data_IF_641802845598
#
_entry.id   IF_641802845598
#
_cell.length_a   1.000
_cell.length_b   1.000
_cell.length_c   1.000
_cell.angle_alpha   90.00
_cell.angle_beta   90.00
_cell.angle_gamma   90.00
#
_symmetry.space_group_name_H-M   'P 1'
#
loop_
_entity.id
_entity.type
_entity.pdbx_description
1 polymer ?
#
# COMPACT_ATOMS: atom_id res chain seq x y z
N UNK A 1 -18.16 24.53 -35.88
CA UNK A 1 -18.32 24.57 -34.64
C UNK A 1 -18.03 22.87 -34.35
N UNK A 2 -17.28 22.42 -35.20
CA UNK A 2 -16.62 20.52 -34.86
C UNK A 2 -15.81 21.39 -34.02
N UNK A 3 -14.47 22.17 -34.03
CA UNK A 3 -13.36 22.38 -33.26
C UNK A 3 -13.96 22.83 -31.90
N UNK A 4 -15.02 23.64 -31.74
CA UNK A 4 -15.14 24.54 -30.21
C UNK A 4 -15.74 23.16 -29.60
N UNK A 5 -16.86 22.35 -30.28
CA UNK A 5 -16.84 20.81 -29.15
C UNK A 5 -15.83 19.38 -28.76
N UNK A 6 -14.55 19.89 -30.19
CA UNK A 6 -13.25 18.37 -29.20
C UNK A 6 -12.60 19.63 -28.26
N UNK A 7 -12.52 21.32 -28.19
CA UNK A 7 -12.00 22.13 -27.03
C UNK A 7 -12.75 21.88 -25.69
N UNK A 8 -13.92 21.83 -25.70
CA UNK A 8 -14.89 21.95 -24.66
C UNK A 8 -14.92 20.39 -24.16
N UNK A 9 -14.62 19.41 -24.66
CA UNK A 9 -14.35 17.73 -24.53
C UNK A 9 -13.12 17.97 -24.14
N UNK A 10 -11.81 18.11 -24.13
CA UNK A 10 -10.99 18.34 -23.71
C UNK A 10 -10.54 19.20 -22.53
N UNK A 11 -11.62 20.06 -22.60
CA UNK A 11 -11.66 21.15 -21.25
C UNK A 11 -12.15 20.42 -20.03
N UNK A 12 -13.30 19.70 -20.37
CA UNK A 12 -14.21 18.76 -19.68
C UNK A 12 -13.36 18.12 -18.99
N UNK A 13 -12.74 17.18 -19.70
CA UNK A 13 -11.79 15.53 -19.31
C UNK A 13 -10.40 16.48 -18.76
N UNK A 14 -9.66 17.74 -18.51
CA UNK A 14 -9.10 18.13 -17.77
C UNK A 14 -9.87 18.53 -16.46
N UNK A 15 -10.67 19.14 -16.77
CA UNK A 15 -11.19 19.87 -15.47
C UNK A 15 -11.35 18.28 -14.38
N UNK A 16 -12.05 17.57 -14.80
CA UNK A 16 -12.44 16.23 -14.15
C UNK A 16 -11.01 15.41 -13.48
N UNK A 17 -10.01 15.71 -14.41
CA UNK A 17 -8.60 14.57 -13.95
C UNK A 17 -8.22 15.73 -12.86
N UNK A 18 -7.89 16.99 -13.40
CA UNK A 18 -7.78 18.35 -11.91
C UNK A 18 -8.65 18.06 -10.75
N UNK A 19 -10.04 17.81 -10.87
CA UNK A 19 -10.73 17.53 -9.72
C UNK A 19 -10.32 16.75 -9.05
N UNK A 20 -10.05 15.39 -9.55
CA UNK A 20 -9.59 13.77 -9.01
C UNK A 20 -8.13 14.49 -8.48
N UNK A 21 -7.79 15.40 -9.10
CA UNK A 21 -6.33 15.10 -8.17
C UNK A 21 -6.14 15.63 -6.87
N UNK A 22 -7.59 17.03 -6.73
CA UNK A 22 -7.50 17.80 -5.61
C UNK A 22 -7.71 16.60 -4.30
N UNK A 23 -8.12 15.38 -4.75
CA UNK A 23 -8.86 14.44 -3.25
C UNK A 23 -7.47 13.45 -3.39
N UNK A 24 -6.56 13.56 -4.04
CA UNK A 24 -4.96 12.70 -3.67
C UNK A 24 -4.33 12.34 -2.93
N UNK A 25 -4.65 11.89 -1.67
CA UNK A 25 -3.68 12.12 -0.60
C UNK A 25 -2.78 11.30 -1.00
N UNK A 26 -1.48 11.96 -0.96
CA UNK A 26 -0.33 10.64 -0.98
C UNK A 26 0.17 10.00 -0.09
N UNK A 27 -0.41 9.10 0.43
CA UNK A 27 0.25 8.31 1.53
C UNK A 27 1.61 7.69 1.66
N UNK A 28 2.83 8.10 2.44
CA UNK A 28 4.02 7.02 2.29
C UNK A 28 4.09 5.87 2.33
N UNK A 29 2.83 5.04 2.81
CA UNK A 29 3.14 3.43 2.77
C UNK A 29 2.82 2.45 2.27
N UNK A 30 2.67 3.28 0.66
CA UNK A 30 2.03 2.38 -0.09
C UNK A 30 2.82 1.28 -0.79
N UNK A 31 2.70 -0.52 -0.59
CA UNK A 31 3.63 -0.85 -1.72
C UNK A 31 2.82 -1.43 -2.35
N UNK A 32 3.83 -1.15 -3.58
CA UNK A 32 4.00 -1.55 -4.73
C UNK A 32 4.40 -2.54 -5.49
N UNK A 33 3.91 -3.83 -4.74
CA UNK A 33 5.22 -5.20 -5.10
C UNK A 33 3.73 -6.09 -5.52
N UNK A 34 2.82 -5.85 -5.43
CA UNK A 34 1.82 -6.86 -5.17
C UNK A 34 1.41 -7.77 -6.53
N UNK A 35 2.25 -7.09 -7.40
CA UNK A 35 2.21 -8.27 -8.87
C UNK A 35 3.91 -8.24 -9.16
N UNK A 36 4.50 -9.10 -9.39
CA UNK A 36 5.64 -9.30 -9.98
C UNK A 36 5.84 -8.94 -11.47
N UNK A 37 4.18 -9.40 -12.73
CA UNK A 37 4.29 -8.41 -13.62
C UNK A 37 3.75 -6.87 -14.05
N UNK A 38 3.09 -6.78 -12.85
CA UNK A 38 3.62 -5.34 -13.01
C UNK A 38 4.76 -4.25 -12.47
N UNK A 39 5.47 -5.13 -11.36
CA UNK A 39 6.66 -4.66 -11.36
C UNK A 39 7.65 -4.81 -11.98
N UNK A 40 7.89 -5.69 -13.41
CA UNK A 40 8.75 -5.63 -14.13
C UNK A 40 8.48 -4.66 -15.27
N UNK A 41 6.74 -4.56 -15.06
CA UNK A 41 6.35 -3.36 -16.87
C UNK A 41 6.43 -2.21 -16.04
N UNK A 42 7.09 -1.96 -14.89
CA UNK A 42 7.29 -0.54 -14.73
C UNK A 42 5.68 0.20 -13.84
N UNK A 43 4.65 -0.58 -13.34
CA UNK A 43 3.52 -0.34 -13.19
C UNK A 43 2.95 0.36 -14.40
N UNK A 44 2.76 -0.08 -15.21
CA UNK A 44 1.99 0.62 -16.53
C UNK A 44 0.86 -0.51 -17.19
N UNK A 45 0.36 -1.61 -16.14
CA UNK A 45 -0.84 -2.60 -16.00
C UNK A 45 -2.16 -1.90 -16.11
N UNK A 46 -2.40 -1.45 -15.71
CA UNK A 46 -3.73 -0.56 -14.89
C UNK A 46 -4.27 -0.75 -16.83
N UNK A 47 -3.95 -0.88 -17.81
CA UNK A 47 -4.25 -0.97 -19.27
C UNK A 47 -4.38 -2.13 -19.83
N UNK A 48 -3.93 -3.02 -18.91
CA UNK A 48 -3.23 -4.62 -19.36
C UNK A 48 -4.14 -5.42 -18.93
N UNK A 49 -4.51 -6.64 -19.46
CA UNK A 49 -5.28 -7.61 -19.29
C UNK A 49 -4.38 -8.52 -18.69
N UNK A 50 -4.51 -8.77 -17.42
CA UNK A 50 -3.59 -9.08 -16.06
C UNK A 50 -4.35 -10.48 -15.55
N UNK A 51 -5.56 -10.56 -16.54
CA UNK A 51 -6.12 -11.86 -15.33
C UNK A 51 -7.19 -11.74 -14.28
N UNK A 52 -6.41 -12.88 -13.49
CA UNK A 52 -6.96 -12.15 -11.84
C UNK A 52 -6.32 -11.04 -11.39
N UNK A 53 -5.18 -10.44 -11.61
CA UNK A 53 -4.45 -9.17 -10.97
C UNK A 53 -5.32 -8.30 -11.02
N UNK A 54 -5.95 -8.48 -12.47
CA UNK A 54 -6.64 -7.31 -12.99
C UNK A 54 -7.82 -6.78 -11.85
N UNK A 55 -8.37 -7.53 -10.76
CA UNK A 55 -9.14 -7.51 -9.41
C UNK A 55 -8.83 -6.18 -8.78
N UNK A 56 -7.17 -6.11 -8.79
CA UNK A 56 -7.11 -4.95 -8.01
C UNK A 56 -6.55 -3.72 -8.60
N UNK A 57 -5.88 -3.70 -10.04
CA UNK A 57 -5.32 -2.32 -10.68
C UNK A 57 -6.92 -2.46 -11.42
N UNK A 58 -7.07 -2.91 -12.13
CA UNK A 58 -8.12 -2.19 -13.15
C UNK A 58 -9.09 -3.81 -13.33
N UNK A 59 -10.29 -3.75 -12.46
CA UNK A 59 -10.80 -4.80 -12.44
C UNK A 59 -11.96 -4.62 -13.69
N UNK A 60 -11.91 -4.15 -14.60
CA UNK A 60 -12.71 -4.00 -16.15
C UNK A 60 -11.47 -5.08 -16.94
N UNK A 61 -10.42 -5.13 -16.91
CA UNK A 61 -9.40 -6.48 -17.20
C UNK A 61 -9.63 -7.89 -16.83
N UNK A 62 -10.59 -7.72 -15.28
CA UNK A 62 -10.70 -9.29 -15.83
C UNK A 62 -11.82 -9.82 -16.60
N UNK A 63 -12.33 -8.68 -17.62
CA UNK A 63 -13.58 -9.29 -18.20
C UNK A 63 -13.37 -9.89 -19.13
N UNK A 64 -11.89 -9.71 -19.58
CA UNK A 64 -11.25 -10.19 -20.79
C UNK A 64 -10.78 -11.85 -20.09
N UNK A 65 -10.78 -12.29 -19.70
CA UNK A 65 -9.96 -13.66 -18.94
C UNK A 65 -10.66 -14.83 -20.17
N UNK A 66 -9.87 -15.35 -20.35
CA UNK A 66 -10.47 -16.69 -21.47
C UNK A 66 -10.31 -17.72 -20.50
N UNK A 67 -9.97 -17.58 -19.41
CA UNK A 67 -10.37 -18.92 -18.79
C UNK A 67 -11.78 -18.84 -17.47
N UNK A 68 -11.90 -20.16 -17.28
CA UNK A 68 -13.05 -20.61 -16.05
C UNK A 68 -12.41 -20.26 -14.94
N UNK A 69 -11.55 -20.50 -14.13
CA UNK A 69 -10.82 -20.13 -13.32
C UNK A 69 -8.96 -19.74 -13.44
N UNK A 70 -8.96 -18.39 -12.94
CA UNK A 70 -7.69 -17.82 -13.12
C UNK A 70 -7.10 -17.43 -11.69
N UNK A 71 -6.03 -18.04 -11.47
CA UNK A 71 -5.23 -17.97 -10.28
C UNK A 71 -3.78 -17.20 -10.07
N UNK A 72 -3.39 -16.02 -8.93
CA UNK A 72 -2.67 -15.63 -9.45
C UNK A 72 -2.01 -15.34 -7.71
N UNK A 73 -0.97 -15.08 -7.48
CA UNK A 73 -0.09 -15.33 -6.33
C UNK A 73 1.01 -14.91 -6.17
N UNK A 74 1.47 -13.68 -5.54
CA UNK A 74 2.55 -12.93 -5.15
C UNK A 74 3.21 -12.33 -3.85
N UNK A 75 4.13 -13.20 -3.61
CA UNK A 75 4.58 -13.13 -2.62
C UNK A 75 6.12 -12.19 -2.69
N UNK A 76 6.79 -11.27 -1.75
CA UNK A 76 7.65 -10.23 -1.80
C UNK A 76 8.51 -9.83 -0.55
N UNK A 77 9.57 -9.96 -0.78
CA UNK A 77 10.46 -10.43 0.47
C UNK A 77 10.89 -8.44 0.62
N UNK A 78 10.58 -7.69 1.47
CA UNK A 78 11.22 -6.29 1.76
C UNK A 78 11.85 -6.29 3.28
N UNK A 79 12.97 -5.92 3.21
CA UNK A 79 14.08 -5.62 3.80
C UNK A 79 14.51 -4.26 4.37
N UNK A 80 13.78 -3.29 4.94
CA UNK A 80 13.86 -1.84 4.81
C UNK A 80 15.01 -1.64 5.58
N UNK A 81 16.46 -0.74 5.46
CA UNK A 81 17.33 -0.30 5.82
C UNK A 81 17.68 1.19 6.40
N UNK A 82 17.56 1.99 7.50
CA UNK A 82 18.18 2.94 7.29
C UNK A 82 19.07 3.27 8.41
N UNK A 83 20.01 4.45 7.81
CA UNK A 83 21.17 4.96 8.46
C UNK A 83 20.49 6.78 8.72
N UNK A 84 21.06 6.89 10.27
CA UNK A 84 20.63 8.05 10.81
C UNK A 84 21.95 8.93 10.92
N UNK A 85 22.46 9.42 10.75
CA UNK A 85 23.94 10.42 11.55
C UNK A 85 23.55 11.68 12.16
N UNK A 86 23.75 11.53 13.56
CA UNK A 86 23.64 12.41 14.64
C UNK A 86 25.30 12.75 15.38
N UNK A 87 25.65 13.95 15.07
CA UNK A 87 26.79 14.44 15.98
C UNK A 87 28.02 13.86 15.49
N UNK A 88 27.93 12.96 14.35
CA UNK A 88 28.99 12.47 13.75
C UNK A 88 28.82 10.68 14.05
N UNK A 89 28.13 10.33 14.93
CA UNK A 89 27.25 9.13 15.59
C UNK A 89 26.61 8.40 14.69
N UNK A 90 26.59 6.99 13.85
CA UNK A 90 25.83 6.32 13.13
C UNK A 90 25.07 5.51 13.43
N UNK A 91 23.54 6.06 13.59
CA UNK A 91 22.60 4.89 13.96
C UNK A 91 21.98 4.10 12.89
N UNK A 92 21.86 2.95 12.77
CA UNK A 92 20.88 2.10 12.22
C UNK A 92 19.52 1.24 12.64
N UNK A 93 19.22 0.92 11.68
CA UNK A 93 17.57 0.48 11.93
C UNK A 93 17.90 -1.30 12.21
N UNK A 94 17.25 -1.71 12.92
CA UNK A 94 17.20 -3.19 13.10
C UNK A 94 16.07 -3.67 12.50
N UNK A 95 15.47 -4.08 11.41
CA UNK A 95 14.36 -4.27 10.32
C UNK A 95 14.60 -6.21 10.41
N UNK A 96 13.43 -6.45 10.54
CA UNK A 96 12.86 -7.73 10.15
C UNK A 96 12.90 -8.02 8.48
N UNK A 97 12.08 -9.06 8.03
CA UNK A 97 12.09 -9.37 6.67
C UNK A 97 10.01 -8.99 6.45
N UNK A 98 10.05 -7.94 5.62
CA UNK A 98 8.76 -7.64 5.90
C UNK A 98 7.97 -8.55 4.15
N UNK A 99 6.81 -9.11 4.17
CA UNK A 99 6.52 -10.16 3.47
C UNK A 99 4.78 -9.70 3.11
N UNK A 100 5.26 -8.63 1.90
CA UNK A 100 3.95 -8.23 1.59
C UNK A 100 3.48 -9.00 0.74
N UNK A 101 1.98 -9.62 0.18
CA UNK A 101 1.65 -10.47 -0.18
C UNK A 101 0.45 -10.02 -1.23
N UNK A 102 0.38 -10.95 -2.20
CA UNK A 102 -1.56 -10.79 -2.74
C UNK A 102 -1.63 -11.63 -3.50
N UNK A 103 -2.82 -12.25 -3.65
CA UNK A 103 -3.88 -13.62 -3.64
C UNK A 103 -4.69 -13.21 -4.90
N UNK A 104 -5.07 -13.21 -5.86
CA UNK A 104 -5.77 -13.33 -6.79
C UNK A 104 -6.44 -14.26 -7.26
N UNK A 105 -7.94 -14.59 -7.47
CA UNK A 105 -9.06 -15.41 -8.01
C UNK A 105 -9.57 -14.55 -9.09
N UNK A 106 -10.02 -15.23 -10.45
CA UNK A 106 -10.84 -14.61 -11.10
C UNK A 106 -11.65 -15.82 -11.35
N UNK A 107 -12.91 -15.78 -11.90
CA UNK A 107 -13.98 -16.86 -12.06
C UNK A 107 -14.89 -16.69 -13.37
N UNK A 108 -15.07 -17.00 -14.33
CA UNK A 108 -16.39 -16.73 -15.16
C UNK A 108 -17.31 -17.17 -14.93
N UNK A 109 -18.27 -16.68 -14.72
CA UNK A 109 -19.61 -16.94 -14.29
C UNK A 109 -20.32 -16.97 -15.91
N UNK A 110 -20.60 -15.74 -16.58
CA UNK A 110 -21.13 -15.92 -18.18
C UNK A 110 -19.72 -15.66 -18.98
N UNK A 111 -19.97 -16.35 -20.70
CA UNK A 111 -18.93 -15.65 -21.16
C UNK A 111 -18.35 -13.85 -21.31
N UNK A 112 -19.70 -13.32 -20.89
CA UNK A 112 -19.32 -12.11 -20.58
C UNK A 112 -19.31 -11.31 -19.42
N UNK A 113 -19.45 -12.61 -18.43
CA UNK A 113 -19.56 -11.76 -17.09
C UNK A 113 -18.34 -12.85 -16.10
N UNK A 114 -17.87 -11.96 -15.56
CA UNK A 114 -16.60 -12.51 -14.26
C UNK A 114 -16.99 -11.77 -13.15
N UNK A 115 -16.71 -12.95 -12.23
CA UNK A 115 -16.37 -12.10 -11.10
C UNK A 115 -15.21 -12.82 -10.15
N UNK A 116 -14.29 -11.73 -9.16
CA UNK A 116 -13.07 -12.25 -8.64
C UNK A 116 -13.06 -11.81 -7.25
N UNK A 117 -12.46 -12.05 -6.64
CA UNK A 117 -11.64 -11.96 -4.77
C UNK A 117 -10.38 -11.73 -4.56
N UNK A 118 -9.56 -10.98 -4.19
CA UNK A 118 -8.42 -10.69 -3.75
C UNK A 118 -8.11 -10.19 -2.57
N UNK A 119 -7.17 -10.84 -1.99
CA UNK A 119 -6.55 -10.50 -0.37
C UNK A 119 -5.16 -10.08 -0.85
N UNK A 120 -4.85 -9.05 -0.32
CA UNK A 120 -3.51 -8.54 -0.70
C UNK A 120 -3.26 -7.52 0.76
N UNK A 121 -1.83 -6.83 0.41
CA UNK A 121 -1.57 -5.72 1.59
C UNK A 121 -0.57 -4.39 1.37
N UNK A 122 -1.51 -3.85 0.53
CA UNK A 122 -1.03 -2.93 -0.63
C UNK A 122 -0.03 -1.73 0.77
N UNK A 123 -0.60 -1.74 1.93
CA UNK A 123 0.23 -0.85 2.78
C UNK A 123 0.71 -1.25 4.20
N UNK A 124 2.08 -1.10 4.05
CA UNK A 124 2.67 -1.01 5.28
C UNK A 124 4.13 -0.34 5.76
N UNK A 125 4.37 -0.40 6.73
CA UNK A 125 5.56 0.03 7.46
C UNK A 125 6.44 -0.24 8.44
N UNK A 126 7.93 -0.56 8.43
CA UNK A 126 7.99 -1.21 9.35
C UNK A 126 9.77 -0.98 9.56
N UNK A 127 9.85 0.19 10.42
CA UNK A 127 11.02 1.08 11.08
C UNK A 127 11.36 0.67 12.77
N UNK A 128 12.22 -0.06 13.13
CA UNK A 128 12.77 -0.01 14.48
C UNK A 128 14.17 0.50 14.71
N UNK A 129 14.28 1.03 15.68
CA UNK A 129 15.37 2.52 15.89
C UNK A 129 16.27 1.36 17.32
N UNK A 130 17.25 1.23 16.95
CA UNK A 130 17.62 0.96 18.73
C UNK A 130 17.21 1.51 19.88
N UNK A 131 17.55 1.58 20.58
CA UNK A 131 16.66 1.90 22.01
C UNK A 131 17.57 3.57 22.27
N UNK A 132 18.43 3.75 21.75
CA UNK A 132 19.66 4.69 21.97
C UNK A 132 19.99 5.45 20.88
N UNK A 133 19.17 5.48 19.66
CA UNK A 133 18.79 6.53 19.02
C UNK A 133 18.41 7.85 19.55
N UNK A 134 19.35 8.94 19.04
CA UNK A 134 18.53 10.29 19.17
C UNK A 134 17.21 10.77 19.24
N UNK A 135 16.70 10.09 18.45
CA UNK A 135 14.91 10.61 17.85
C UNK A 135 14.21 9.99 18.39
N UNK A 136 14.26 8.54 19.19
CA UNK A 136 13.76 7.73 19.93
C UNK A 136 12.44 8.27 20.76
N UNK A 137 12.24 9.55 21.23
CA UNK A 137 10.80 10.44 21.62
C UNK A 137 10.23 10.63 20.52
N UNK A 138 10.22 10.76 19.03
CA UNK A 138 9.58 11.07 18.15
C UNK A 138 9.35 9.85 17.96
N UNK A 139 10.17 8.80 17.56
CA UNK A 139 9.47 7.31 17.14
C UNK A 139 10.90 5.96 17.30
N UNK A 140 10.66 4.99 17.79
CA UNK A 140 11.55 4.00 18.14
C UNK A 140 11.20 2.87 17.40
N UNK A 141 9.88 2.51 16.96
CA UNK A 141 9.34 1.18 16.21
C UNK A 141 7.62 1.54 15.94
N UNK A 142 7.64 1.43 14.52
CA UNK A 142 6.61 1.24 14.08
C UNK A 142 6.37 0.57 12.90
N UNK A 143 5.05 -0.21 13.11
CA UNK A 143 4.85 -1.27 12.19
C UNK A 143 3.28 -0.86 11.79
N UNK A 144 3.20 -0.61 10.79
CA UNK A 144 1.66 -0.73 10.35
C UNK A 144 1.59 -1.95 9.18
N UNK A 145 0.16 -2.04 9.41
CA UNK A 145 -0.27 -3.35 8.12
C UNK A 145 -1.60 -3.09 7.92
N UNK A 146 -1.94 -3.31 6.47
CA UNK A 146 -3.34 -3.02 5.88
C UNK A 146 -3.64 -4.53 5.48
N UNK A 147 -4.94 -5.11 5.33
CA UNK A 147 -5.31 -6.26 5.17
C UNK A 147 -6.58 -5.93 4.22
N UNK A 148 -7.16 -5.48 2.72
CA UNK A 148 -8.12 -5.37 2.47
C UNK A 148 -8.58 -6.76 1.38
N UNK A 149 -9.55 -7.12 1.93
CA UNK A 149 -10.44 -8.18 0.94
C UNK A 149 -11.17 -7.10 0.07
N UNK A 150 -10.93 -7.52 -1.41
CA UNK A 150 -11.53 -7.06 -2.04
C UNK A 150 -12.59 -7.85 -3.50
N UNK A 151 -13.86 -8.39 -3.36
CA UNK A 151 -15.02 -8.44 -4.28
C UNK A 151 -14.75 -7.84 -5.58
N UNK A 152 -14.94 -8.40 -6.59
CA UNK A 152 -14.60 -7.75 -7.94
C UNK A 152 -15.61 -8.45 -8.78
N UNK A 153 -16.53 -7.70 -9.58
CA UNK A 153 -17.61 -7.82 -10.92
C UNK A 153 -16.78 -7.46 -11.84
N UNK A 154 -16.99 -8.16 -13.32
CA UNK A 154 -16.20 -7.22 -14.64
C UNK A 154 -17.42 -7.79 -15.55
N UNK A 155 -17.71 -7.14 -16.46
CA UNK A 155 -18.77 -7.05 -17.43
C UNK A 155 -18.34 -6.80 -18.48
N UNK A 156 -18.02 -7.70 -19.28
CA UNK A 156 -17.56 -7.55 -20.70
C UNK A 156 -19.17 -7.01 -21.66
N UNK A 157 -19.47 -5.39 -21.89
CA UNK A 157 -20.71 -5.06 -22.10
C UNK A 157 -20.72 -5.70 -24.21
N UNK A 158 -19.26 -5.55 -24.72
CA UNK A 158 -19.18 -5.82 -26.02
C UNK A 158 -17.82 -6.43 -26.57
N UNK A 159 -17.63 -7.05 -27.59
CA UNK A 159 -16.21 -8.16 -27.27
C UNK A 159 -15.08 -7.16 -27.20
N UNK A 160 -15.10 -5.61 -27.57
CA UNK A 160 -13.94 -4.77 -26.94
C UNK A 160 -13.54 -3.99 -26.05
N UNK A 161 -14.91 -3.89 -25.25
CA UNK A 161 -15.38 -3.45 -23.85
C UNK A 161 -15.69 -3.62 -22.87
N UNK A 162 -14.80 -3.76 -21.86
CA UNK A 162 -15.49 -3.81 -20.79
C UNK A 162 -15.46 -3.05 -19.42
N UNK A 163 -16.33 -2.83 -18.15
CA UNK A 163 -16.30 -1.91 -17.49
C UNK A 163 -16.32 -3.37 -15.97
N UNK A 164 -15.86 -2.47 -14.67
CA UNK A 164 -15.30 -3.37 -13.86
C UNK A 164 -15.61 -2.58 -12.27
N UNK A 165 -16.35 -3.21 -11.43
CA UNK A 165 -16.16 -2.46 -10.14
C UNK A 165 -15.95 -3.54 -8.77
N UNK A 166 -14.86 -3.25 -8.25
CA UNK A 166 -14.65 -4.29 -7.11
C UNK A 166 -14.76 -3.09 -5.92
N UNK A 167 -15.28 -3.82 -4.49
CA UNK A 167 -15.86 -3.42 -3.41
C UNK A 167 -14.29 -3.90 -2.27
N UNK A 168 -13.61 -2.71 -1.76
CA UNK A 168 -12.41 -3.03 -0.99
C UNK A 168 -13.05 -2.81 0.57
N UNK A 169 -13.08 -4.09 1.54
CA UNK A 169 -13.22 -4.11 2.81
C UNK A 169 -11.84 -4.40 3.35
N UNK A 170 -10.81 -2.91 4.01
CA UNK A 170 -9.67 -3.38 4.79
C UNK A 170 -9.73 -2.98 6.54
N UNK A 171 -9.39 -3.38 7.17
CA UNK A 171 -9.01 -3.67 8.33
C UNK A 171 -7.30 -3.54 8.14
N UNK A 172 -6.58 -2.71 9.51
CA UNK A 172 -5.34 -2.26 9.77
C UNK A 172 -5.02 -2.72 11.48
N UNK A 173 -4.07 -2.72 10.65
CA UNK A 173 -2.52 -3.12 12.59
C UNK A 173 -1.76 -2.07 12.67
N UNK A 174 -1.73 -1.61 14.06
CA UNK A 174 -0.88 -0.15 14.35
C UNK A 174 0.26 -0.58 15.82
N UNK A 175 0.89 -0.73 15.29
CA UNK A 175 1.92 -1.24 16.44
C UNK A 175 3.74 -0.17 16.69
N UNK A 176 3.37 0.98 17.48
CA UNK A 176 3.95 2.14 17.67
C UNK A 176 4.63 2.32 19.03
N UNK A 177 5.97 2.05 19.18
CA UNK A 177 6.71 2.53 20.20
C UNK A 177 7.18 3.75 20.27
N UNK A 178 7.79 4.28 20.94
CA UNK A 178 8.09 5.71 21.06
C UNK A 178 8.67 6.00 22.41
N UNK A 179 10.16 6.12 23.31
CA UNK A 179 10.14 6.39 24.58
C UNK A 179 9.36 8.30 25.03
N UNK A 180 9.26 8.17 26.00
CA UNK A 180 8.99 9.27 26.60
C UNK A 180 9.80 10.47 26.56
N UNK A 181 11.14 9.66 27.29
CA UNK A 181 12.54 10.55 27.38
C UNK A 181 13.66 9.59 26.53
N UNK A 182 14.16 10.86 25.86
CA UNK A 182 16.03 10.15 25.20
C UNK A 182 16.73 9.78 26.23
N UNK A 183 16.88 9.05 25.53
CA UNK A 183 17.79 8.19 26.37
C UNK A 183 19.42 8.69 26.96
N UNK A 184 19.83 9.98 25.88
CA UNK A 184 20.33 10.92 26.33
C UNK A 184 20.23 11.87 28.08
N UNK A 185 18.65 12.29 28.02
CA UNK A 185 17.99 12.90 28.82
C UNK A 185 18.50 12.24 30.13
N UNK A 186 17.98 10.91 30.21
CA UNK A 186 18.21 10.14 31.45
C UNK A 186 19.36 9.37 31.78
N UNK A 187 20.50 9.86 30.77
CA UNK A 187 21.88 9.49 31.43
C UNK A 187 22.20 10.59 31.92
N UNK A 188 21.63 12.01 31.16
CA UNK A 188 22.28 13.24 32.10
C UNK A 188 21.44 13.40 33.51
N UNK A 189 20.09 13.01 33.59
CA UNK A 189 19.98 13.08 34.72
C UNK A 189 20.06 12.13 35.95
N UNK A 190 20.90 10.41 35.49
CA UNK A 190 21.19 9.49 36.07
C UNK A 190 22.75 10.10 36.96
N UNK A 191 23.31 10.94 35.81
CA UNK A 191 24.67 11.90 36.41
C UNK A 191 24.56 12.84 37.31
N UNK A 192 23.24 13.43 37.34
CA UNK A 192 23.38 14.64 38.08
C UNK A 192 22.65 13.96 39.40
N UNK A 193 22.11 12.83 39.34
CA UNK A 193 21.45 12.30 41.07
C UNK A 193 22.16 11.47 41.39
N UNK A 194 24.14 10.85 40.64
CA UNK A 194 24.90 10.17 41.09
C UNK A 194 24.25 8.69 40.87
N UNK A 195 23.70 8.31 40.52
CA UNK A 195 22.93 6.74 40.03
C UNK A 195 24.05 6.03 38.69
N UNK A 196 24.35 5.08 39.40
CA UNK A 196 25.10 4.47 38.64
C UNK A 196 24.67 3.59 36.89
N UNK A 197 25.20 4.38 36.25
CA UNK A 197 24.38 4.40 34.80
C UNK A 197 24.58 3.09 34.07
N UNK A 198 25.67 2.12 34.76
CA UNK A 198 25.33 0.87 34.57
C UNK A 198 24.33 0.09 35.07
N UNK A 199 24.00 0.66 36.01
CA UNK A 199 22.54 -0.34 37.03
C UNK A 199 21.13 0.33 36.53
N UNK A 200 20.81 1.12 35.96
CA UNK A 200 20.09 1.68 35.58
C UNK A 200 19.89 1.25 34.24
N UNK A 201 21.09 0.60 33.35
CA UNK A 201 20.63 -0.14 31.86
C UNK A 201 20.50 1.47 30.93
N UNK A 202 20.69 1.63 29.88
CA UNK A 202 20.13 2.11 28.89
C UNK A 202 18.58 1.61 28.80
N UNK A 203 17.76 1.33 29.63
CA UNK A 203 16.87 0.87 30.26
C UNK A 203 15.83 2.09 29.49
N UNK A 204 14.93 2.13 28.59
CA UNK A 204 13.76 2.70 28.13
C UNK A 204 13.21 3.49 29.06
N UNK A 205 13.38 4.56 29.99
CA UNK A 205 13.22 5.05 30.81
C UNK A 205 11.68 5.31 29.93
N UNK A 206 10.90 4.93 30.65
CA UNK A 206 9.26 5.30 30.16
C UNK A 206 8.98 4.88 28.66
N UNK A 207 8.56 4.15 28.05
CA UNK A 207 8.13 3.64 26.51
C UNK A 207 6.75 3.72 26.69
N UNK A 208 6.62 4.02 25.64
CA UNK A 208 4.94 4.40 25.06
C UNK A 208 4.49 3.29 24.10
N UNK A 209 4.11 2.01 24.30
CA UNK A 209 3.31 0.94 23.58
C UNK A 209 2.23 1.09 22.92
N UNK A 210 1.52 1.83 21.79
CA UNK A 210 0.24 1.51 21.57
C UNK A 210 0.42 1.04 20.33
N UNK A 211 -0.47 0.05 21.02
CA UNK A 211 -1.24 -1.12 19.70
C UNK A 211 -2.45 -0.74 19.89
N UNK A 212 -2.99 -0.75 18.06
CA UNK A 212 -4.48 -0.78 17.88
C UNK A 212 -4.55 -1.91 16.46
N UNK A 213 -6.17 -1.84 16.28
CA UNK A 213 -6.62 -2.50 15.20
C UNK A 213 -7.90 -1.50 14.54
N UNK A 214 -7.76 -1.07 13.47
CA UNK A 214 -8.69 0.03 12.95
C UNK A 214 -10.56 -1.10 13.11
N UNK A 215 -10.81 -0.18 12.78
CA UNK A 215 -12.17 -0.68 12.19
C UNK A 215 -12.51 -1.31 10.94
N UNK A 216 -13.43 -1.83 10.11
CA UNK A 216 -13.69 -1.43 9.30
C UNK A 216 -13.77 -0.82 8.14
N UNK A 217 -12.72 -0.39 7.30
CA UNK A 217 -12.91 0.28 6.24
C UNK A 217 -13.14 0.19 4.67
N UNK A 218 -13.97 1.00 4.07
CA UNK A 218 -14.67 0.62 2.95
C UNK A 218 -14.39 1.11 1.94
N UNK A 219 -14.01 0.49 0.61
CA UNK A 219 -13.28 1.71 -0.53
C UNK A 219 -14.01 1.08 -1.57
N UNK A 220 -13.98 1.54 -2.73
CA UNK A 220 -14.52 0.94 -4.04
C UNK A 220 -13.58 1.50 -5.43
N UNK A 221 -13.51 0.37 -6.07
CA UNK A 221 -12.49 0.43 -7.45
C UNK A 221 -13.30 0.44 -8.36
N UNK A 222 -13.39 1.07 -9.44
CA UNK A 222 -14.01 1.11 -11.01
C UNK A 222 -13.12 0.95 -11.61
N UNK A 223 -13.56 -0.02 -12.66
CA UNK A 223 -12.36 0.29 -14.13
C UNK A 223 -13.10 0.23 -15.27
N UNK A 224 -12.46 1.04 -16.21
CA UNK A 224 -13.09 0.35 -17.63
C UNK A 224 -11.82 -0.28 -18.79
N UNK A 225 -12.02 -1.11 -19.60
CA UNK A 225 -10.82 -1.03 -20.40
C UNK A 225 -11.63 -1.42 -21.72
N UNK A 226 -10.93 -0.60 -23.25
CA UNK A 226 -11.63 -0.48 -24.27
C UNK A 226 -10.64 -0.86 -25.52
N UNK A 227 -10.38 -1.84 -26.05
CA UNK A 227 -9.66 -1.88 -27.13
C UNK A 227 -10.58 -1.29 -28.57
N UNK A 228 -9.85 -0.39 -28.73
CA UNK A 228 -10.34 0.81 -29.83
C UNK A 228 -10.18 0.26 -30.85
N UNK A 229 -8.97 -0.36 -31.07
CA UNK A 229 -8.52 -1.07 -32.49
C UNK A 229 -7.38 -2.27 -31.72
N UNK A 230 -6.90 -3.16 -32.97
CA UNK A 230 -5.75 -4.17 -32.94
C UNK A 230 -4.38 -3.72 -32.25
N UNK A 231 -4.45 -2.57 -32.18
CA UNK A 231 -3.09 -1.67 -31.83
C UNK A 231 -3.40 -1.13 -30.34
N UNK A 232 -4.57 -0.78 -30.07
CA UNK A 232 -4.55 -0.29 -29.11
C UNK A 232 -6.30 -0.72 -27.92
#
# INVERSE_FOLDING_TARGET
ISITLNTMKKTLIAAVAAAAALTAHAEGYQINTLSAKQLGMGHTGVAMKLGAESNIFNPAGLGFSQKTLDLSGTVTGIKPNATCTYEGKEYKTHNGLSTPLAFNAGFRIYDNLHAGISFYTPYGSAINWTNNWPGSMLSQKVKLQVYPVQPTLAWRIIPNLSVGVGMTIAWGKVDLDKALVSGSSFDAMAALMQLPAEKLGHAAAASINLKGTSDVALGANVGVMWDINRQW
#
